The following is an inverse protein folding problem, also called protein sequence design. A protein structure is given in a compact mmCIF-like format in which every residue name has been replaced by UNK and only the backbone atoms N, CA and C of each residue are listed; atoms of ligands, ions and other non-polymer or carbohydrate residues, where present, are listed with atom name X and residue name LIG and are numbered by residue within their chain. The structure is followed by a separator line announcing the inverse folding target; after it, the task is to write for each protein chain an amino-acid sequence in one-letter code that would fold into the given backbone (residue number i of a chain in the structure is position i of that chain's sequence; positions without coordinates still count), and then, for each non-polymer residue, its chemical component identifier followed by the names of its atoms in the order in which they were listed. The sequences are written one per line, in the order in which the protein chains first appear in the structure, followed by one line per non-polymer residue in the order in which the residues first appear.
data_IF_561590863024
#
_entry.id   IF_561590863024
#
_cell.length_a   1.000
_cell.length_b   1.000
_cell.length_c   1.000
_cell.angle_alpha   90.00
_cell.angle_beta   90.00
_cell.angle_gamma   90.00
#
_symmetry.space_group_name_H-M   'P 1'
#
loop_
_entity.id
_entity.type
_entity.pdbx_description
1 polymer ?
#
# COMPACT_ATOMS: atom_id res chain seq x y z
N UNK A 1 26.27 -82.60 -36.22
CA UNK A 1 24.93 -81.99 -36.74
C UNK A 1 23.82 -82.04 -35.61
N UNK A 2 22.97 -80.42 -35.81
CA UNK A 2 21.74 -80.11 -35.05
C UNK A 2 21.21 -79.20 -35.66
N UNK A 3 20.12 -78.66 -36.88
CA UNK A 3 19.95 -77.16 -37.59
C UNK A 3 18.91 -76.95 -36.20
N UNK A 4 18.94 -75.32 -36.33
CA UNK A 4 17.72 -74.63 -35.30
C UNK A 4 16.69 -74.92 -35.79
N UNK A 5 15.43 -74.99 -34.65
CA UNK A 5 14.04 -75.07 -35.25
C UNK A 5 13.37 -74.00 -34.17
N UNK A 6 12.29 -73.54 -34.54
CA UNK A 6 11.98 -72.49 -34.79
C UNK A 6 11.14 -71.44 -33.66
N UNK A 7 11.32 -70.04 -33.81
CA UNK A 7 10.57 -68.83 -33.30
C UNK A 7 9.69 -68.63 -33.70
N UNK A 8 8.89 -68.78 -32.46
CA UNK A 8 6.95 -68.22 -32.81
C UNK A 8 6.28 -68.77 -32.11
N UNK A 9 5.62 -68.06 -30.69
CA UNK A 9 4.40 -67.78 -29.61
C UNK A 9 5.44 -67.81 -28.57
N UNK A 10 5.70 -66.96 -28.17
CA UNK A 10 4.49 -66.24 -26.80
C UNK A 10 4.65 -64.61 -27.16
N UNK A 11 3.73 -64.28 -27.59
CA UNK A 11 3.18 -62.65 -27.45
C UNK A 11 2.11 -63.11 -26.41
N UNK A 12 2.23 -62.11 -25.68
CA UNK A 12 1.48 -61.88 -24.40
C UNK A 12 2.09 -62.42 -23.44
N UNK A 13 2.28 -61.27 -22.11
CA UNK A 13 2.42 -61.30 -20.34
C UNK A 13 2.93 -60.07 -20.41
N UNK A 14 2.41 -58.72 -20.74
CA UNK A 14 2.66 -57.77 -20.59
C UNK A 14 1.67 -56.49 -20.28
N UNK A 15 0.80 -57.05 -19.31
CA UNK A 15 -0.20 -56.22 -19.06
C UNK A 15 -1.16 -56.62 -17.78
N UNK A 16 -0.25 -57.16 -16.68
CA UNK A 16 -0.95 -57.44 -15.52
C UNK A 16 -0.01 -57.22 -14.19
N UNK A 17 0.78 -55.81 -13.91
CA UNK A 17 1.70 -55.79 -12.49
C UNK A 17 1.77 -54.39 -12.52
N UNK A 18 1.02 -53.50 -13.18
CA UNK A 18 0.75 -52.17 -12.77
C UNK A 18 -1.11 -51.81 -12.41
N UNK A 19 -1.63 -53.11 -12.26
CA UNK A 19 -2.98 -52.41 -11.30
C UNK A 19 -2.86 -52.70 -10.12
N UNK A 20 -2.22 -52.64 -9.09
CA UNK A 20 -2.04 -53.01 -7.49
C UNK A 20 -1.66 -51.91 -6.81
N UNK A 21 -0.85 -50.47 -7.64
CA UNK A 21 -0.28 -49.36 -6.52
C UNK A 21 -0.65 -48.35 -7.03
N UNK A 22 -2.03 -48.77 -8.18
CA UNK A 22 -2.92 -47.48 -8.37
C UNK A 22 -4.16 -46.75 -7.86
N UNK A 23 -4.10 -47.92 -6.38
CA UNK A 23 -5.66 -47.63 -5.56
C UNK A 23 -5.14 -47.33 -4.35
N UNK A 24 -3.90 -46.31 -4.51
CA UNK A 24 -3.26 -45.82 -3.03
C UNK A 24 -3.24 -44.49 -3.27
N UNK A 25 -3.39 -44.22 -4.01
CA UNK A 25 -3.37 -42.86 -4.38
C UNK A 25 -4.67 -42.29 -5.18
N UNK A 26 -5.60 -42.82 -4.86
CA UNK A 26 -6.93 -42.20 -4.82
C UNK A 26 -7.58 -41.26 -3.91
N UNK A 27 -6.45 -41.00 -2.73
CA UNK A 27 -7.06 -40.35 -1.85
C UNK A 27 -6.48 -38.80 -2.17
N UNK A 28 -7.29 -37.86 -3.15
CA UNK A 28 -7.63 -36.73 -3.48
C UNK A 28 -7.26 -35.77 -2.23
N UNK A 29 -7.12 -34.59 -2.27
CA UNK A 29 -6.87 -33.37 -1.02
C UNK A 29 -8.65 -33.47 -0.76
N UNK A 30 -8.38 -33.87 0.48
CA UNK A 30 -10.14 -33.75 0.96
C UNK A 30 -10.28 -32.09 0.69
N UNK A 31 -11.37 -31.96 0.10
CA UNK A 31 -12.33 -30.54 0.06
C UNK A 31 -12.22 -30.28 1.67
N UNK A 32 -11.41 -29.17 1.78
CA UNK A 32 -11.90 -28.32 3.26
C UNK A 32 -13.47 -27.96 3.17
N UNK A 33 -14.26 -28.60 3.66
CA UNK A 33 -15.48 -27.66 3.64
C UNK A 33 -15.76 -26.26 3.87
N UNK A 34 -16.02 -25.39 3.73
CA UNK A 34 -16.26 -24.06 3.99
C UNK A 34 -17.15 -23.97 4.93
N UNK A 35 -16.16 -23.06 5.97
CA UNK A 35 -17.06 -22.24 7.33
C UNK A 35 -18.63 -21.94 7.18
N UNK A 36 -19.20 -22.53 7.95
CA UNK A 36 -20.93 -22.46 8.14
C UNK A 36 -20.75 -20.76 8.53
N UNK A 37 -22.11 -20.61 8.38
CA UNK A 37 -22.17 -19.11 8.66
C UNK A 37 -22.38 -18.51 10.11
N UNK A 38 -22.39 -19.40 10.46
CA UNK A 38 -22.71 -19.16 12.12
C UNK A 38 -21.29 -19.79 12.80
N UNK A 39 -20.34 -20.13 12.05
CA UNK A 39 -18.72 -20.33 12.25
C UNK A 39 -18.30 -18.76 11.83
N UNK A 40 -18.42 -18.45 10.95
CA UNK A 40 -18.21 -16.81 10.72
C UNK A 40 -18.74 -15.24 11.40
N UNK A 41 -20.08 -15.60 11.60
CA UNK A 41 -20.27 -14.56 12.89
C UNK A 41 -19.74 -14.86 14.24
N UNK A 42 -18.81 -15.72 14.44
CA UNK A 42 -18.14 -15.07 16.11
C UNK A 42 -17.04 -14.12 15.82
N UNK A 43 -16.96 -13.93 14.33
CA UNK A 43 -15.67 -12.70 14.29
C UNK A 43 -16.14 -11.67 14.60
N UNK A 44 -17.99 -11.45 14.20
CA UNK A 44 -18.26 -10.09 14.76
C UNK A 44 -18.47 -9.90 15.91
N UNK A 45 -19.10 -10.92 16.83
CA UNK A 45 -18.82 -11.09 18.28
C UNK A 45 -17.74 -10.39 19.05
N UNK A 46 -16.39 -11.42 18.85
CA UNK A 46 -15.29 -11.08 18.99
C UNK A 46 -14.66 -10.04 18.70
N UNK A 47 -15.03 -8.82 17.83
CA UNK A 47 -14.48 -8.03 17.64
C UNK A 47 -13.56 -7.66 16.37
N UNK A 48 -13.65 -8.72 15.61
CA UNK A 48 -12.94 -8.74 14.15
C UNK A 48 -13.62 -8.74 13.05
N UNK A 49 -14.70 -8.11 12.86
CA UNK A 49 -15.59 -8.47 11.16
C UNK A 49 -14.73 -8.73 10.25
N UNK A 50 -15.11 -10.01 9.63
CA UNK A 50 -14.41 -10.18 8.40
C UNK A 50 -14.97 -9.21 7.46
N UNK A 51 -14.88 -7.79 6.63
CA UNK A 51 -15.08 -7.01 6.25
C UNK A 51 -13.88 -6.50 5.05
N UNK A 52 -14.29 -5.99 4.39
CA UNK A 52 -13.79 -5.26 3.38
C UNK A 52 -12.50 -6.10 2.50
N UNK A 53 -11.55 -6.35 2.40
CA UNK A 53 -10.55 -7.24 1.63
C UNK A 53 -10.09 -8.95 2.74
N UNK A 54 -10.31 -8.33 4.44
CA UNK A 54 -10.03 -9.49 5.25
C UNK A 54 -11.14 -10.63 5.21
N UNK A 55 -12.49 -10.68 4.41
CA UNK A 55 -13.06 -11.51 3.85
C UNK A 55 -12.47 -12.72 3.19
N UNK A 56 -11.98 -12.12 1.72
CA UNK A 56 -10.72 -12.60 1.35
C UNK A 56 -9.83 -13.29 1.62
N UNK A 57 -9.11 -13.14 2.96
CA UNK A 57 -8.18 -13.72 3.38
C UNK A 57 -7.98 -15.17 4.13
N UNK A 58 -7.59 -16.26 3.53
CA UNK A 58 -7.61 -17.54 3.93
C UNK A 58 -7.20 -17.59 5.44
N UNK A 59 -8.14 -18.66 6.23
CA UNK A 59 -8.37 -18.92 7.57
C UNK A 59 -6.91 -18.94 8.12
N UNK A 60 -6.71 -20.00 7.98
CA UNK A 60 -5.09 -20.18 7.71
C UNK A 60 -3.66 -19.18 8.21
N UNK A 61 -4.17 -18.11 7.88
CA UNK A 61 -3.45 -16.62 7.50
C UNK A 61 -3.49 -15.90 9.08
N UNK A 62 -4.89 -16.41 9.49
CA UNK A 62 -4.62 -16.46 11.46
C UNK A 62 -4.59 -16.98 12.41
N UNK A 63 -5.37 -18.38 11.36
CA UNK A 63 -5.65 -19.67 12.69
C UNK A 63 -4.58 -20.26 12.38
N UNK A 64 -3.57 -20.43 13.01
CA UNK A 64 -2.11 -21.06 12.33
C UNK A 64 -2.28 -22.60 13.37
N UNK A 65 -2.20 -23.56 12.71
CA UNK A 65 -1.97 -24.94 13.26
C UNK A 65 -3.74 -25.51 13.31
N UNK A 66 -4.57 -24.34 12.63
CA UNK A 66 -6.10 -24.51 13.20
C UNK A 66 -6.33 -24.21 14.71
N UNK A 67 -5.32 -23.52 15.68
CA UNK A 67 -5.83 -22.54 16.53
C UNK A 67 -6.94 -21.56 16.46
N UNK A 68 -7.96 -21.47 17.02
CA UNK A 68 -9.16 -20.45 16.18
C UNK A 68 -8.98 -19.32 17.02
N UNK A 69 -8.55 -20.01 18.32
CA UNK A 69 -8.74 -18.54 19.78
C UNK A 69 -7.73 -17.74 19.85
N UNK A 70 -7.57 -16.46 19.96
CA UNK A 70 -6.40 -15.71 20.41
C UNK A 70 -6.05 -15.01 19.27
N UNK A 71 -6.68 -15.19 17.84
CA UNK A 71 -6.06 -14.41 16.53
C UNK A 71 -5.66 -12.88 16.96
N UNK A 72 -4.79 -12.84 16.65
CA UNK A 72 -4.68 -10.66 16.47
C UNK A 72 -5.93 -9.86 15.72
N UNK A 73 -6.31 -9.45 16.23
CA UNK A 73 -7.05 -8.40 16.32
C UNK A 73 -7.16 -6.31 15.55
N UNK A 74 -5.76 -6.06 16.15
CA UNK A 74 -5.31 -4.90 15.53
C UNK A 74 -4.49 -5.14 14.55
N UNK A 75 -4.57 -3.86 13.86
CA UNK A 75 -4.30 -3.79 12.21
C UNK A 75 -2.94 -4.55 12.54
N UNK A 76 -1.59 -3.83 13.17
CA UNK A 76 -0.08 -3.36 13.53
C UNK A 76 0.19 -5.17 13.80
N UNK A 77 -0.31 -5.87 14.92
CA UNK A 77 -0.28 -6.94 14.89
C UNK A 77 -0.16 -7.88 13.88
N UNK A 78 -0.41 -7.64 12.51
CA UNK A 78 -0.04 -8.21 11.23
C UNK A 78 0.48 -7.64 10.15
N UNK A 79 -0.21 -6.32 10.13
CA UNK A 79 0.94 -5.45 9.19
C UNK A 79 1.58 -4.92 9.70
N UNK A 80 2.76 -5.59 10.49
CA UNK A 80 4.07 -4.93 10.76
C UNK A 80 5.16 -5.38 9.91
N UNK A 81 5.08 -5.75 8.44
CA UNK A 81 5.80 -5.86 7.85
C UNK A 81 6.65 -7.69 7.89
N UNK A 82 6.14 -8.35 8.86
CA UNK A 82 6.62 -9.46 8.99
C UNK A 82 5.77 -10.53 8.73
N UNK A 83 4.74 -10.55 9.12
CA UNK A 83 3.17 -11.49 8.78
C UNK A 83 2.52 -10.83 7.63
N UNK A 84 1.87 -9.51 7.67
CA UNK A 84 1.65 -8.84 6.38
C UNK A 84 2.27 -7.84 6.16
N UNK A 85 2.24 -6.83 4.90
CA UNK A 85 2.77 -5.82 4.41
C UNK A 85 2.32 -4.49 5.91
N UNK A 86 3.29 -4.08 5.92
CA UNK A 86 3.35 -3.27 7.10
C UNK A 86 3.69 -2.03 6.41
N UNK A 87 3.54 -0.71 7.57
CA UNK A 87 4.01 0.74 6.89
C UNK A 87 5.07 1.23 5.69
N UNK A 88 5.17 1.38 4.53
CA UNK A 88 6.42 1.47 3.45
C UNK A 88 7.17 2.41 3.69
N UNK A 89 7.63 2.47 3.24
CA UNK A 89 8.86 3.39 3.57
C UNK A 89 8.69 4.69 3.51
N UNK A 90 7.59 5.02 2.36
CA UNK A 90 7.08 6.60 1.91
C UNK A 90 5.90 6.73 3.09
N UNK A 91 5.68 6.28 4.24
CA UNK A 91 4.15 6.73 4.88
C UNK A 91 4.60 7.76 5.86
N UNK A 92 3.25 8.27 6.07
CA UNK A 92 3.54 9.50 7.02
C UNK A 92 3.83 9.08 8.26
N UNK A 93 4.99 9.40 8.99
CA UNK A 93 5.38 9.32 10.31
C UNK A 93 4.20 9.20 11.47
N UNK A 94 3.49 8.15 11.50
CA UNK A 94 2.35 8.17 12.65
C UNK A 94 2.37 7.48 13.68
N UNK A 95 1.55 7.77 14.87
CA UNK A 95 1.58 6.37 15.88
C UNK A 95 0.15 5.87 16.46
N UNK A 96 -0.45 6.46 15.42
CA UNK A 96 -2.25 6.55 15.52
C UNK A 96 -2.35 5.40 15.25
N UNK A 97 -3.92 5.31 15.57
CA UNK A 97 -4.57 3.22 15.37
C UNK A 97 -4.63 3.43 13.74
N UNK A 98 -4.69 2.87 13.01
CA UNK A 98 -4.10 2.54 11.80
C UNK A 98 -5.93 2.88 10.66
N UNK A 99 -7.01 2.24 11.49
CA UNK A 99 -8.25 2.77 11.44
C UNK A 99 -9.12 4.31 11.49
N UNK A 100 -7.98 4.91 11.68
CA UNK A 100 -8.00 6.57 12.42
C UNK A 100 -7.88 6.94 10.42
N UNK A 101 -6.92 6.13 9.66
CA UNK A 101 -6.86 7.00 8.47
C UNK A 101 -6.86 5.68 7.25
N UNK A 102 -6.86 4.36 7.87
CA UNK A 102 -7.51 3.53 6.24
C UNK A 102 -8.45 2.96 7.08
N UNK A 103 -9.66 2.21 5.75
CA UNK A 103 -10.50 1.48 5.91
C UNK A 103 -10.05 -0.16 5.33
N UNK A 104 -10.88 -0.84 6.11
CA UNK A 104 -10.74 -2.54 5.66
C UNK A 104 -11.06 -2.64 4.10
N UNK A 105 -11.31 -2.13 3.29
CA UNK A 105 -11.21 -2.10 2.04
C UNK A 105 -9.47 -1.75 1.11
N UNK A 106 -8.88 -1.18 2.29
CA UNK A 106 -7.60 -0.43 1.30
C UNK A 106 -6.74 -0.20 2.16
N UNK A 107 -5.60 0.10 1.75
CA UNK A 107 -4.83 1.02 2.20
C UNK A 107 -4.59 2.67 2.04
N UNK A 108 -5.33 2.83 0.67
CA UNK A 108 -5.70 3.97 -0.09
C UNK A 108 -7.02 4.02 -0.66
N UNK A 109 -7.46 4.80 -0.64
CA UNK A 109 -7.29 6.34 -0.32
C UNK A 109 -6.96 6.25 1.08
N UNK A 110 -5.85 6.81 1.99
CA UNK A 110 -6.14 7.33 3.38
C UNK A 110 -6.69 8.39 3.79
N UNK A 111 -7.72 8.80 4.69
CA UNK A 111 -7.97 9.77 5.11
C UNK A 111 -7.13 10.42 6.15
N UNK A 112 -6.81 11.98 6.05
CA UNK A 112 -6.27 13.01 6.40
C UNK A 112 -6.76 14.37 6.66
N UNK A 113 -6.61 14.48 7.93
CA UNK A 113 -7.09 16.15 8.24
C UNK A 113 -5.92 17.03 8.76
N UNK A 114 -5.81 17.83 7.81
CA UNK A 114 -4.56 18.97 7.65
C UNK A 114 -4.41 20.08 8.98
N UNK A 115 -5.90 19.96 9.56
CA UNK A 115 -6.69 21.03 10.67
C UNK A 115 -5.72 20.65 11.88
N UNK A 116 -5.54 19.31 12.23
CA UNK A 116 -5.13 18.35 13.32
C UNK A 116 -3.47 18.84 13.46
N UNK A 117 -2.59 18.90 11.96
CA UNK A 117 -1.59 19.00 11.83
C UNK A 117 -0.94 20.05 13.16
N UNK A 118 0.36 19.88 13.41
CA UNK A 118 0.62 21.23 14.22
C UNK A 118 2.40 20.74 14.09
N UNK A 119 3.11 22.36 13.44
CA UNK A 119 4.31 22.05 13.34
C UNK A 119 5.13 22.43 11.73
N UNK A 120 5.99 22.18 11.52
CA UNK A 120 6.62 22.71 9.94
C UNK A 120 6.04 21.70 8.94
N UNK A 121 5.21 22.07 8.09
CA UNK A 121 5.01 21.26 6.40
C UNK A 121 5.53 20.80 6.38
N UNK A 122 7.22 20.96 6.38
CA UNK A 122 8.31 20.90 5.36
C UNK A 122 8.40 19.33 6.13
N UNK A 123 8.23 19.27 7.19
CA UNK A 123 8.88 17.83 7.83
C UNK A 123 7.77 16.74 7.11
N UNK A 124 6.74 16.31 6.41
CA UNK A 124 5.86 15.92 5.75
C UNK A 124 6.31 15.90 4.27
N UNK A 125 6.16 17.38 3.84
CA UNK A 125 6.27 17.40 2.37
C UNK A 125 7.51 18.06 2.00
N UNK A 126 8.15 16.85 2.38
CA UNK A 126 9.90 16.58 2.07
C UNK A 126 10.24 15.78 0.57
N UNK A 127 9.06 15.31 -0.37
CA UNK A 127 9.05 14.70 -1.20
C UNK A 127 9.89 13.28 -1.04
N UNK A 128 9.70 13.09 0.30
CA UNK A 128 9.60 11.69 0.53
C UNK A 128 8.01 11.08 1.22
N UNK A 129 7.77 11.63 2.40
CA UNK A 129 6.49 11.09 2.40
C UNK A 129 4.87 11.95 1.87
N UNK A 130 5.28 13.12 1.67
CA UNK A 130 4.62 13.61 0.84
C UNK A 130 5.05 14.95 -0.19
N UNK A 131 4.72 14.87 -1.11
CA UNK A 131 5.06 16.47 -2.40
C UNK A 131 5.38 17.86 -1.45
N UNK A 132 6.85 17.79 -1.93
CA UNK A 132 6.87 19.36 -1.33
C UNK A 132 7.28 19.83 -2.42
N UNK A 133 8.37 20.77 -1.99
CA UNK A 133 8.46 22.05 -3.35
C UNK A 133 8.94 21.50 -4.95
N UNK A 134 8.52 21.66 -5.63
CA UNK A 134 8.55 21.07 -7.11
C UNK A 134 9.11 22.09 -7.69
N UNK A 135 9.60 21.84 -9.12
CA UNK A 135 10.63 22.41 -9.74
C UNK A 135 10.31 23.26 -10.25
N UNK A 136 9.04 24.05 -10.33
CA UNK A 136 8.19 25.47 -10.64
C UNK A 136 8.20 26.41 -9.38
N UNK A 137 8.41 25.84 -7.91
CA UNK A 137 8.31 26.35 -6.71
C UNK A 137 9.43 27.83 -7.07
N UNK A 138 8.68 28.94 -5.86
CA UNK A 138 9.79 29.94 -5.91
C UNK A 138 10.89 29.63 -5.13
N UNK A 139 12.14 29.78 -5.10
CA UNK A 139 13.44 29.37 -4.30
C UNK A 139 13.13 30.57 -2.99
N UNK A 140 12.48 29.79 -1.46
CA UNK A 140 12.27 30.30 -0.56
C UNK A 140 12.41 29.12 0.90
N UNK A 141 13.07 30.03 1.95
CA UNK A 141 13.36 29.22 3.15
C UNK A 141 12.12 29.78 4.14
N UNK A 142 11.38 30.44 3.89
CA UNK A 142 10.08 31.01 5.14
C UNK A 142 9.10 29.51 4.43
N UNK A 143 8.26 29.60 6.18
CA UNK A 143 7.42 28.40 6.31
C UNK A 143 6.65 28.62 4.74
N UNK A 144 6.16 27.29 4.99
CA UNK A 144 4.68 26.92 3.94
C UNK A 144 3.27 27.77 4.20
N UNK A 145 3.06 27.86 5.07
CA UNK A 145 2.08 28.44 6.08
C UNK A 145 1.95 30.31 5.66
N UNK A 146 3.02 30.77 5.64
CA UNK A 146 3.41 32.17 5.58
C UNK A 146 2.57 32.30 3.74
N UNK A 147 2.59 31.55 2.93
CA UNK A 147 2.43 31.49 1.38
C UNK A 147 1.16 30.65 1.33
N UNK A 148 0.77 29.52 1.76
CA UNK A 148 -0.15 28.40 1.36
C UNK A 148 -1.28 28.39 2.58
N UNK A 149 -2.53 28.39 2.28
CA UNK A 149 -3.29 27.57 3.25
C UNK A 149 -4.14 26.43 2.90
N UNK A 150 -3.95 25.58 4.14
CA UNK A 150 -4.41 23.96 3.86
C UNK A 150 -5.76 23.91 3.48
N UNK A 151 -6.44 24.82 3.20
CA UNK A 151 -7.78 25.10 2.50
C UNK A 151 -7.73 25.35 1.08
N UNK A 152 -6.27 26.08 0.79
CA UNK A 152 -6.80 26.87 -0.55
C UNK A 152 -5.00 26.37 -1.21
N UNK A 153 -4.68 25.68 -1.05
CA UNK A 153 -2.83 25.19 -1.09
C UNK A 153 -2.64 25.78 -2.47
N UNK A 154 -3.54 25.93 -3.82
CA UNK A 154 -2.89 26.10 -5.07
C UNK A 154 -3.11 28.02 -4.90
N UNK A 155 -3.67 28.64 -3.82
CA UNK A 155 -3.65 29.95 -4.04
C UNK A 155 -2.32 30.38 -3.64
N UNK A 156 -1.34 30.26 -3.59
CA UNK A 156 -0.20 31.29 -2.74
C UNK A 156 -0.29 32.53 -2.58
N UNK A 157 -0.10 33.41 -1.65
CA UNK A 157 -0.38 34.65 -1.29
C UNK A 157 1.31 35.01 -1.23
N UNK A 158 1.66 36.26 -1.30
CA UNK A 158 2.89 36.93 -1.83
C UNK A 158 2.97 38.42 -1.02
N UNK A 159 3.69 38.74 -0.21
CA UNK A 159 3.64 39.99 0.19
C UNK A 159 4.71 40.75 -0.74
N UNK A 160 5.12 41.77 -1.41
CA UNK A 160 6.03 42.81 -1.78
C UNK A 160 6.24 43.46 -0.66
N UNK A 161 6.01 43.90 0.58
CA UNK A 161 6.58 44.84 1.43
C UNK A 161 7.36 44.53 1.95
N UNK A 162 7.44 42.96 2.50
CA UNK A 162 9.02 42.67 2.57
C UNK A 162 10.10 42.55 2.09
N UNK A 163 10.20 42.77 0.72
CA UNK A 163 11.49 43.06 -0.11
C UNK A 163 12.56 43.62 -0.18
N UNK A 164 13.50 43.27 0.18
CA UNK A 164 14.66 43.96 0.34
C UNK A 164 15.77 43.84 -0.54
N UNK A 165 15.55 42.61 -1.35
CA UNK A 165 16.33 42.28 -3.04
C UNK A 165 16.12 43.04 -3.92
N UNK A 166 16.79 42.59 -5.37
CA UNK A 166 16.84 43.47 -6.45
C UNK A 166 15.52 42.33 -7.43
N UNK A 167 14.58 43.56 -7.45
CA UNK A 167 13.55 43.13 -8.09
C UNK A 167 13.27 41.93 -9.58
N UNK A 168 14.75 42.58 -10.13
CA UNK A 168 14.65 41.66 -11.32
C UNK A 168 15.41 40.35 -11.04
N UNK A 169 15.56 39.74 -10.12
CA UNK A 169 15.98 38.49 -9.56
C UNK A 169 14.68 37.07 -9.76
N UNK A 170 13.35 38.36 -9.54
CA UNK A 170 12.18 37.34 -9.43
C UNK A 170 11.47 37.69 -10.49
N UNK A 171 11.24 39.04 -11.18
CA UNK A 171 10.90 39.40 -12.77
C UNK A 171 11.68 39.38 -13.76
N UNK A 172 11.95 38.16 -14.19
CA UNK A 172 13.03 37.78 -15.24
C UNK A 172 11.95 36.70 -16.16
N UNK A 173 10.79 36.92 -15.81
CA UNK A 173 10.09 36.56 -17.25
C UNK A 173 10.01 34.45 -17.12
N UNK A 174 10.83 33.86 -16.10
CA UNK A 174 10.45 32.29 -15.58
C UNK A 174 9.68 32.57 -14.38
N UNK A 175 10.23 33.08 -12.86
CA UNK A 175 10.01 33.27 -12.01
C UNK A 175 8.79 33.81 -11.48
N UNK A 176 8.12 35.26 -12.36
CA UNK A 176 7.11 36.12 -12.23
C UNK A 176 7.51 36.57 -13.80
N UNK A 177 6.25 37.18 -14.05
CA UNK A 177 5.90 37.80 -15.33
C UNK A 177 6.75 38.91 -14.97
N UNK A 178 7.65 39.48 -16.18
CA UNK A 178 8.82 40.32 -16.42
C UNK A 178 8.04 42.10 -15.67
N UNK A 179 9.00 42.82 -15.76
CA UNK A 179 8.04 44.20 -15.59
C UNK A 179 7.70 44.41 -17.47
N UNK A 180 6.58 45.00 -17.37
CA UNK A 180 5.46 45.01 -18.66
C UNK A 180 6.20 46.54 -19.10
N UNK A 181 6.30 46.64 -20.39
CA UNK A 181 7.10 48.00 -21.22
C UNK A 181 6.42 49.07 -20.35
N UNK A 182 5.01 49.59 -19.95
CA UNK A 182 4.61 50.44 -19.23
C UNK A 182 5.17 50.64 -18.06
N UNK A 183 6.04 49.72 -17.10
CA UNK A 183 6.59 49.73 -16.21
C UNK A 183 7.83 50.89 -15.69
N UNK A 184 7.25 52.05 -15.30
CA UNK A 184 8.37 53.15 -15.06
C UNK A 184 9.53 52.87 -14.70
N UNK A 185 10.71 52.86 -15.40
CA UNK A 185 11.99 52.98 -14.85
C UNK A 185 12.48 53.49 -13.18
N UNK A 186 12.35 52.28 -12.52
CA UNK A 186 12.64 53.29 -11.23
C UNK A 186 14.14 52.53 -10.82
N UNK A 187 14.83 53.50 -10.72
CA UNK A 187 16.14 53.88 -10.26
C UNK A 187 16.36 53.93 -8.50
N UNK A 188 16.39 52.30 -8.84
CA UNK A 188 17.67 51.80 -7.00
C UNK A 188 18.45 51.07 -7.69
#
# INVERSE_FOLDING_TARGET
MAKPAPQWRVRAFLLAFFATICSLFALGPRAEAKPTTDEIAVHVKTGFPLDGRHRDVDCESCHLNGVFEGAPKLCGACHNGSLASGKPPNHVRSGNQCEECHATNGWTPARFDHSTVSGPCAVCHNGREAQGKTSGHIVTVADCGECHSITGWSNATFNHAAVTGNCASCHNGTTATGKAASHLPTSN
#
